data_IF_702315520900
#
_entry.id   IF_702315520900
#
_cell.length_a   1.000
_cell.length_b   1.000
_cell.length_c   1.000
_cell.angle_alpha   90.00
_cell.angle_beta   90.00
_cell.angle_gamma   90.00
#
_symmetry.space_group_name_H-M   'P 1'
#
loop_
_entity.id
_entity.type
_entity.pdbx_description
1 polymer ?
#
# COMPACT_ATOMS: atom_id res chain seq x y z
N UNK A 1 -23.55 -1.55 -15.13
CA UNK A 1 -23.62 -0.08 -13.92
C UNK A 1 -21.95 -0.54 -13.94
N UNK A 2 -21.21 -1.55 -14.09
CA UNK A 2 -19.66 -1.99 -13.89
C UNK A 2 -18.96 -1.64 -15.08
N UNK A 3 -18.76 -0.79 -16.04
CA UNK A 3 -18.34 -0.20 -17.13
C UNK A 3 -18.23 0.88 -16.89
N UNK A 4 -19.59 2.12 -16.24
CA UNK A 4 -19.81 3.29 -16.47
C UNK A 4 -18.31 4.30 -15.73
N UNK A 5 -18.38 2.99 -14.30
CA UNK A 5 -17.05 3.83 -13.67
C UNK A 5 -15.81 3.60 -14.16
N UNK A 6 -15.25 2.02 -14.53
CA UNK A 6 -14.18 2.38 -14.71
C UNK A 6 -13.91 3.12 -15.76
N UNK A 7 -14.97 3.19 -16.99
CA UNK A 7 -14.43 4.29 -18.12
C UNK A 7 -14.64 5.90 -17.62
N UNK A 8 -15.33 6.24 -16.55
CA UNK A 8 -15.41 7.51 -15.84
C UNK A 8 -13.53 7.74 -14.91
N UNK A 9 -13.07 6.59 -14.49
CA UNK A 9 -11.76 6.82 -13.95
C UNK A 9 -10.75 6.52 -15.29
N UNK A 10 -10.86 5.68 -15.95
CA UNK A 10 -10.12 5.66 -17.20
C UNK A 10 -10.03 7.40 -18.34
N UNK A 11 -11.22 7.78 -18.05
CA UNK A 11 -11.20 8.84 -18.96
C UNK A 11 -10.54 10.53 -17.67
N UNK A 12 -9.83 10.17 -16.89
CA UNK A 12 -9.20 10.99 -15.84
C UNK A 12 -7.94 11.12 -16.67
N UNK A 13 -6.84 11.66 -15.98
CA UNK A 13 -5.00 12.05 -16.35
C UNK A 13 -4.78 10.60 -15.99
N UNK A 14 -3.63 10.24 -16.35
CA UNK A 14 -3.06 9.19 -16.06
C UNK A 14 -2.61 9.45 -14.31
N UNK A 15 -2.47 10.68 -13.66
CA UNK A 15 -1.76 10.94 -12.02
C UNK A 15 -2.90 11.11 -11.50
N UNK A 16 -4.14 11.20 -12.42
CA UNK A 16 -5.47 11.02 -11.01
C UNK A 16 -5.49 9.64 -11.30
N UNK A 17 -5.49 8.57 -12.20
CA UNK A 17 -5.80 7.17 -12.51
C UNK A 17 -4.77 6.42 -10.99
N UNK A 18 -3.84 6.72 -11.59
CA UNK A 18 -2.39 6.05 -10.89
C UNK A 18 -2.17 6.35 -9.33
N UNK A 19 -2.84 7.71 -8.85
CA UNK A 19 -3.51 7.85 -7.37
C UNK A 19 -4.89 7.44 -6.68
N UNK A 20 -5.42 6.94 -7.54
CA UNK A 20 -6.84 6.39 -7.47
C UNK A 20 -6.78 4.91 -7.28
N UNK A 21 -5.45 4.34 -8.00
CA UNK A 21 -5.49 2.91 -8.12
C UNK A 21 -4.80 2.55 -6.99
N UNK A 22 -3.51 3.64 -6.85
CA UNK A 22 -2.72 2.93 -5.35
C UNK A 22 -3.03 3.45 -4.24
N UNK A 23 -4.49 3.81 -3.77
CA UNK A 23 -5.44 4.10 -3.14
C UNK A 23 -6.03 3.35 -2.42
N UNK A 24 -6.31 2.77 -3.58
CA UNK A 24 -7.26 1.38 -4.02
C UNK A 24 -6.48 0.31 -3.29
N UNK A 25 -5.21 0.36 -3.31
CA UNK A 25 -4.42 -1.46 -2.61
C UNK A 25 -4.28 -0.73 -1.25
N UNK A 26 -4.41 0.72 -0.58
CA UNK A 26 -4.40 0.73 0.63
C UNK A 26 -6.03 0.17 1.34
N UNK A 27 -6.92 0.39 0.82
CA UNK A 27 -8.01 -0.04 1.31
C UNK A 27 -9.29 1.33 0.84
N UNK A 28 -10.10 0.90 1.73
CA UNK A 28 -11.51 1.87 1.26
C UNK A 28 -11.41 3.67 1.70
N UNK A 29 -9.92 3.37 2.19
CA UNK A 29 -9.68 4.56 3.82
C UNK A 29 -7.94 4.69 3.39
N UNK A 30 -7.55 6.07 3.07
CA UNK A 30 -6.20 6.21 3.94
C UNK A 30 -6.11 7.38 4.28
N UNK A 31 -5.08 7.98 5.35
CA UNK A 31 -4.42 9.27 5.82
C UNK A 31 -3.86 10.10 4.71
N UNK A 32 -3.51 11.25 4.90
CA UNK A 32 -2.48 11.94 4.17
C UNK A 32 -0.83 10.84 4.22
N UNK A 33 -0.62 10.66 5.15
CA UNK A 33 0.87 10.40 4.93
C UNK A 33 0.55 9.32 4.11
N UNK A 34 -0.49 8.02 4.51
CA UNK A 34 -0.44 6.77 3.51
C UNK A 34 -0.81 7.62 1.87
N UNK A 35 -1.43 8.63 1.18
CA UNK A 35 -1.55 9.54 -0.11
C UNK A 35 -0.49 10.10 -0.11
N UNK A 36 0.73 10.61 0.63
CA UNK A 36 1.56 10.78 0.19
C UNK A 36 2.65 9.84 -0.86
N UNK A 37 2.39 8.78 0.44
CA UNK A 37 3.34 7.28 0.12
C UNK A 37 2.89 7.29 -1.58
N UNK A 38 2.01 6.77 -2.05
CA UNK A 38 1.14 6.77 -3.39
C UNK A 38 1.47 7.79 -3.89
N UNK A 39 1.67 8.97 -3.90
CA UNK A 39 2.07 9.88 -4.72
C UNK A 39 3.26 9.96 -5.07
N UNK A 40 4.41 9.71 -4.00
CA UNK A 40 5.86 9.29 -4.15
C UNK A 40 5.94 8.22 -5.00
N UNK A 41 5.15 7.13 -4.83
CA UNK A 41 5.03 5.44 -5.50
C UNK A 41 5.09 5.44 -7.20
N UNK A 42 4.19 7.00 -7.52
CA UNK A 42 4.35 7.52 -9.27
C UNK A 42 4.34 8.60 -9.59
N UNK A 43 4.04 9.81 -9.15
CA UNK A 43 3.79 10.88 -9.70
C UNK A 43 5.67 11.20 -9.52
N UNK A 44 5.61 11.19 -10.85
CA UNK A 44 7.31 11.68 -11.23
C UNK A 44 7.46 13.08 -11.48
N UNK A 45 7.02 13.61 -11.42
CA UNK A 45 7.15 15.09 -11.72
C UNK A 45 7.50 16.14 -10.71
N UNK A 46 8.24 15.77 -10.02
CA UNK A 46 9.02 16.70 -8.75
C UNK A 46 10.48 15.76 -7.77
N UNK A 47 11.26 16.28 -8.17
CA UNK A 47 12.22 16.01 -6.44
C UNK A 47 11.68 15.68 -5.69
N UNK A 48 12.73 15.37 -4.59
CA UNK A 48 12.47 14.80 -3.28
C UNK A 48 12.51 16.20 -2.70
N UNK A 49 12.20 17.40 -3.26
CA UNK A 49 11.35 18.25 -2.22
C UNK A 49 10.16 18.39 -1.67
N UNK A 50 9.69 19.30 -1.03
CA UNK A 50 8.57 19.59 -0.57
C UNK A 50 7.49 19.82 -1.24
N UNK A 51 7.11 20.49 -2.31
CA UNK A 51 6.53 19.96 -3.16
C UNK A 51 5.86 19.12 -4.04
N UNK A 52 5.86 17.81 -3.40
CA UNK A 52 5.64 16.34 -3.86
C UNK A 52 4.41 16.28 -3.29
N UNK A 53 3.94 16.29 -1.92
CA UNK A 53 2.81 16.41 -1.16
C UNK A 53 1.81 17.39 -1.68
N UNK A 54 1.69 18.86 -1.77
CA UNK A 54 0.78 19.86 -2.66
C UNK A 54 0.30 19.16 -3.79
N UNK A 55 0.79 18.23 -4.50
CA UNK A 55 0.92 17.67 -6.14
C UNK A 55 -0.24 16.85 -6.21
N UNK A 56 -0.04 15.73 -4.87
CA UNK A 56 -0.97 14.72 -4.83
C UNK A 56 -2.15 15.27 -4.36
N UNK A 57 -2.54 16.19 -3.65
CA UNK A 57 -3.05 17.02 -3.51
C UNK A 57 -4.09 17.64 -4.65
N UNK A 58 -3.66 18.32 -5.23
CA UNK A 58 -4.05 18.73 -6.50
C UNK A 58 -4.37 17.87 -7.58
N UNK A 59 -3.98 16.93 -7.62
CA UNK A 59 -4.63 15.68 -8.07
C UNK A 59 -5.52 15.20 -7.48
N UNK A 60 -5.67 15.04 -6.50
CA UNK A 60 -7.26 14.51 -5.79
C UNK A 60 -8.07 15.59 -6.13
N UNK A 61 -7.90 16.45 -5.93
CA UNK A 61 -8.99 17.48 -6.44
C UNK A 61 -9.67 17.30 -7.72
N UNK A 62 -9.21 16.23 -8.46
CA UNK A 62 -10.11 16.31 -9.60
C UNK A 62 -10.82 14.79 -9.17
N UNK A 63 -10.33 14.79 -8.41
CA UNK A 63 -11.30 12.99 -7.98
C UNK A 63 -12.18 13.66 -6.71
N UNK A 64 -12.11 14.85 -6.08
CA UNK A 64 -13.27 15.59 -5.50
C UNK A 64 -14.13 15.70 -6.21
N UNK A 65 -14.00 16.58 -7.07
CA UNK A 65 -15.38 17.42 -7.96
C UNK A 65 -15.69 16.28 -8.86
N UNK A 66 -15.10 15.11 -9.33
CA UNK A 66 -15.92 14.64 -10.00
C UNK A 66 -16.56 13.39 -8.97
N UNK A 67 -16.66 13.64 -7.74
CA UNK A 67 -17.13 12.64 -6.54
C UNK A 67 -16.97 11.32 -6.47
N UNK A 68 -15.53 11.06 -6.56
CA UNK A 68 -15.32 9.96 -6.85
C UNK A 68 -14.52 9.33 -4.83
N UNK A 69 -13.51 10.38 -4.54
CA UNK A 69 -13.34 10.72 -3.38
C UNK A 69 -13.85 11.52 -2.43
N UNK A 70 -14.28 11.54 -1.09
CA UNK A 70 -14.81 12.38 0.14
C UNK A 70 -13.67 12.03 0.85
N UNK A 71 -14.13 13.80 1.72
CA UNK A 71 -13.03 13.89 2.68
C UNK A 71 -13.67 13.76 4.31
N UNK A 72 -13.54 12.80 5.12
CA UNK A 72 -13.90 12.93 6.27
C UNK A 72 -12.81 13.16 7.75
N UNK A 73 -13.18 14.47 8.34
CA UNK A 73 -11.31 14.73 8.71
C UNK A 73 -10.02 14.56 8.39
N UNK A 74 -9.36 13.43 8.76
CA UNK A 74 -8.38 13.63 8.56
C UNK A 74 -7.97 12.50 7.60
N UNK A 75 -8.65 11.78 7.08
CA UNK A 75 -8.99 10.88 6.32
C UNK A 75 -9.44 10.82 4.82
N UNK A 76 -9.19 10.13 3.53
CA UNK A 76 -9.53 10.11 2.72
C UNK A 76 -10.76 8.91 2.35
N UNK A 77 -11.27 9.12 1.48
CA UNK A 77 -12.17 7.76 1.39
C UNK A 77 -12.52 7.35 0.09
N UNK A 78 -12.89 6.43 -0.60
CA UNK A 78 -13.66 6.84 -2.00
C UNK A 78 -15.41 6.53 -1.32
N UNK A 79 -15.54 7.63 -2.40
CA UNK A 79 -17.12 7.87 -1.62
C UNK A 79 -17.96 6.69 -1.78
N UNK A 80 -17.97 5.25 -2.59
CA UNK A 80 -18.49 4.30 -2.70
C UNK A 80 -17.43 2.92 -2.83
N UNK A 81 -17.66 2.14 -2.01
CA UNK A 81 -16.83 0.75 -1.89
C UNK A 81 -16.75 0.30 -3.42
N UNK A 82 -17.92 0.51 -4.38
CA UNK A 82 -17.96 0.46 -5.91
C UNK A 82 -16.59 1.19 -6.36
N UNK A 83 -15.99 2.20 -6.07
CA UNK A 83 -15.42 2.60 -7.02
C UNK A 83 -13.58 2.75 -6.64
N UNK A 84 -14.14 1.92 -5.29
CA UNK A 84 -12.89 1.56 -4.58
C UNK A 84 -12.34 0.37 -5.62
N UNK A 85 -13.56 -0.98 -5.72
CA UNK A 85 -12.90 -1.58 -6.29
C UNK A 85 -12.38 -1.43 -7.66
N UNK A 86 -13.64 -0.62 -8.46
CA UNK A 86 -13.31 0.14 -9.59
C UNK A 86 -12.10 -0.31 -10.06
N UNK A 87 -11.36 1.22 -9.59
CA UNK A 87 -9.89 1.52 -9.40
C UNK A 87 -8.77 0.41 -9.13
N UNK A 88 -8.93 -0.76 -7.74
CA UNK A 88 -8.30 -1.85 -7.74
C UNK A 88 -8.02 -2.80 -9.40
N UNK A 89 -9.41 -2.98 -9.86
CA UNK A 89 -9.41 -4.13 -11.21
C UNK A 89 -9.20 -3.55 -12.05
N UNK A 90 -8.56 -1.79 -12.28
CA UNK A 90 -8.32 -1.65 -13.49
C UNK A 90 -6.59 -2.17 -13.50
N UNK A 91 -6.20 -2.42 -12.07
CA UNK A 91 -4.55 -2.89 -12.13
C UNK A 91 -4.48 -4.35 -12.37
N UNK A 92 -4.30 -4.27 -13.67
CA UNK A 92 -4.11 -5.88 -14.24
C UNK A 92 -4.28 -6.50 -13.07
N UNK A 93 -3.85 -7.97 -13.02
CA UNK A 93 -4.28 -9.20 -11.61
C UNK A 93 -2.48 -9.34 -11.78
N UNK A 94 -1.91 -9.53 -12.40
CA UNK A 94 -0.58 -10.06 -12.46
C UNK A 94 0.12 -8.99 -11.98
N UNK A 95 -0.47 -7.42 -11.78
CA UNK A 95 0.70 -6.45 -11.86
C UNK A 95 0.10 -6.38 -10.24
N UNK A 96 -0.72 -6.40 -9.86
CA UNK A 96 -1.22 -5.72 -8.06
C UNK A 96 -0.13 -6.36 -7.75
N UNK A 97 0.34 -7.07 -7.74
CA UNK A 97 1.73 -7.58 -6.33
C UNK A 97 2.71 -6.53 -6.87
N UNK A 98 3.03 -5.86 -7.74
CA UNK A 98 4.25 -5.37 -7.59
C UNK A 98 3.62 -3.67 -7.38
N UNK A 99 2.69 -3.52 -7.45
CA UNK A 99 1.55 -2.20 -6.24
C UNK A 99 1.71 -2.45 -5.61
N UNK A 100 1.24 -3.32 -4.47
CA UNK A 100 1.19 -3.78 -3.42
C UNK A 100 2.60 -3.88 -2.89
N UNK A 101 4.00 -4.32 -3.25
CA UNK A 101 5.06 -4.21 -2.84
C UNK A 101 5.63 -3.18 -2.80
N UNK A 102 5.60 -1.94 -4.27
CA UNK A 102 5.86 -0.41 -4.41
C UNK A 102 5.19 0.37 -3.13
N UNK A 103 3.98 -0.02 -2.79
CA UNK A 103 3.34 0.97 -1.74
C UNK A 103 4.55 0.42 -0.22
N UNK A 104 4.65 -0.96 0.00
CA UNK A 104 5.11 -1.29 1.03
C UNK A 104 6.27 -0.85 1.29
N UNK A 105 7.46 -0.88 0.64
CA UNK A 105 8.99 -0.71 0.36
C UNK A 105 8.86 0.98 0.77
N UNK A 106 8.28 1.62 -0.23
CA UNK A 106 7.88 3.39 0.13
C UNK A 106 7.35 3.59 1.56
N UNK A 107 6.76 2.67 1.73
CA UNK A 107 6.50 3.03 3.57
C UNK A 107 7.50 2.73 4.28
N UNK A 108 7.75 1.59 4.72
CA UNK A 108 9.56 1.18 5.16
C UNK A 108 10.51 2.09 5.03
N UNK A 109 10.79 3.05 3.80
CA UNK A 109 11.90 4.04 3.30
C UNK A 109 11.56 5.35 4.25
N UNK A 110 10.38 5.46 4.36
CA UNK A 110 9.65 6.61 5.03
C UNK A 110 9.61 6.92 6.52
N UNK A 111 9.27 5.27 7.00
CA UNK A 111 8.78 5.33 8.38
C UNK A 111 10.01 6.10 9.52
N UNK A 112 9.49 6.88 10.41
CA UNK A 112 10.64 6.96 11.26
C UNK A 112 10.01 5.64 12.17
N UNK A 113 10.78 6.00 13.66
CA UNK A 113 10.61 5.08 14.89
C UNK A 113 8.74 5.01 14.98
N UNK A 114 8.30 6.04 15.06
CA UNK A 114 7.06 6.12 16.26
C UNK A 114 5.78 5.61 14.94
N UNK A 115 6.31 5.81 13.54
CA UNK A 115 5.22 5.57 12.50
C UNK A 115 5.64 3.89 12.27
N UNK A 116 6.45 3.50 12.13
CA UNK A 116 6.72 2.20 12.46
C UNK A 116 6.24 1.54 13.05
N UNK A 117 6.28 1.80 14.54
CA UNK A 117 5.62 1.25 15.23
C UNK A 117 4.28 1.33 15.17
N UNK A 118 3.75 2.22 14.91
CA UNK A 118 2.17 2.55 14.79
C UNK A 118 1.28 2.23 13.19
N UNK A 119 2.34 1.94 12.70
CA UNK A 119 2.06 1.25 11.07
C UNK A 119 2.66 0.25 10.32
N UNK A 120 3.49 -0.19 11.21
CA UNK A 120 4.02 -1.65 10.73
C UNK A 120 3.21 -2.75 9.81
N UNK A 121 2.02 -2.75 10.60
CA UNK A 121 0.89 -4.13 10.22
C UNK A 121 0.54 -3.72 8.31
N UNK A 122 0.17 -2.41 8.27
CA UNK A 122 0.11 -1.83 7.27
C UNK A 122 0.74 -1.84 6.15
N UNK A 123 2.32 -1.63 6.63
CA UNK A 123 3.36 -1.82 5.62
C UNK A 123 3.84 -3.35 4.88
N UNK A 124 4.20 -3.92 6.63
CA UNK A 124 4.18 -5.61 6.08
C UNK A 124 2.73 -6.24 5.57
N UNK A 125 1.64 -5.86 5.36
CA UNK A 125 0.46 -6.74 4.64
C UNK A 125 0.95 -5.89 3.58
N UNK A 126 1.53 -4.46 3.14
CA UNK A 126 1.66 -4.60 1.52
C UNK A 126 2.78 -5.19 0.60
N UNK A 127 3.59 -5.21 1.78
CA UNK A 127 4.80 -6.26 0.96
C UNK A 127 4.83 -7.45 1.34
N UNK A 128 3.58 -8.20 2.17
CA UNK A 128 3.35 -9.44 1.97
C UNK A 128 2.45 -10.19 0.70
N UNK A 129 1.49 -9.22 0.57
CA UNK A 129 0.61 -9.08 -0.66
C UNK A 129 1.32 -9.13 -1.98
N UNK A 130 2.86 -8.28 -2.10
CA UNK A 130 3.55 -8.28 -3.58
C UNK A 130 4.71 -9.23 -3.30
N UNK A 131 5.38 -10.34 -2.36
CA UNK A 131 6.47 -11.02 -2.08
C UNK A 131 6.31 -11.96 -2.83
N UNK A 132 5.63 -12.24 -3.99
CA UNK A 132 5.80 -13.26 -4.65
C UNK A 132 7.02 -12.34 -6.34
N UNK A 133 7.00 -11.14 -5.99
CA UNK A 133 7.69 -10.45 -7.11
C UNK A 133 8.84 -9.47 -6.28
N UNK A 134 9.63 -10.24 -4.80
CA UNK A 134 10.96 -10.36 -4.38
C UNK A 134 11.74 -10.96 -4.87
N UNK A 135 12.24 -10.73 -6.01
CA UNK A 135 13.96 -11.65 -6.83
C UNK A 135 14.87 -11.83 -5.50
N UNK A 136 15.34 -10.77 -4.89
CA UNK A 136 16.24 -10.14 -4.05
C UNK A 136 16.65 -11.72 -2.81
N UNK A 137 17.49 -12.21 -2.58
CA UNK A 137 17.32 -13.37 -1.31
C UNK A 137 17.72 -12.03 0.29
N UNK A 138 18.64 -11.28 0.29
CA UNK A 138 18.60 -10.24 1.20
C UNK A 138 17.30 -9.52 1.34
N UNK A 139 16.22 -9.04 0.29
CA UNK A 139 14.63 -8.63 0.91
C UNK A 139 13.99 -9.48 1.38
N UNK A 140 14.48 -11.10 0.76
CA UNK A 140 12.84 -11.46 0.97
C UNK A 140 13.20 -11.79 2.43
N UNK A 141 14.84 -11.88 3.08
CA UNK A 141 15.27 -12.00 4.33
C UNK A 141 14.62 -11.36 5.49
N UNK A 142 14.53 -9.84 5.05
CA UNK A 142 14.35 -8.80 5.38
C UNK A 142 12.71 -8.41 5.58
N UNK A 143 12.16 -9.12 4.50
CA UNK A 143 10.74 -9.44 4.59
C UNK A 143 10.03 -10.30 5.94
N UNK A 144 10.94 -11.43 6.14
CA UNK A 144 10.63 -12.41 6.88
C UNK A 144 11.14 -11.64 8.39
N UNK A 145 12.04 -10.49 8.42
CA UNK A 145 12.53 -10.49 9.89
C UNK A 145 11.26 -9.15 10.53
N UNK A 146 10.60 -8.72 9.51
CA UNK A 146 9.52 -7.77 9.46
C UNK A 146 8.43 -8.70 9.85
N UNK A 147 7.98 -9.48 9.07
CA UNK A 147 7.02 -10.55 9.51
C UNK A 147 7.00 -11.74 11.21
N UNK A 148 8.23 -11.29 11.67
CA UNK A 148 8.69 -11.53 12.91
C UNK A 148 8.47 -10.63 13.65
N UNK A 149 8.80 -9.38 13.81
CA UNK A 149 8.41 -8.18 14.47
C UNK A 149 6.53 -8.10 14.42
N UNK A 150 6.25 -8.17 13.44
CA UNK A 150 4.64 -7.93 13.37
C UNK A 150 4.14 -9.01 14.19
N UNK A 151 3.95 -10.20 13.92
CA UNK A 151 4.43 -11.75 14.84
C UNK A 151 4.35 -11.56 16.52
N UNK A 152 5.42 -11.03 16.79
CA UNK A 152 5.98 -10.07 18.33
C UNK A 152 4.43 -9.53 18.66
N UNK A 153 4.43 -8.51 18.26
CA UNK A 153 3.82 -7.29 18.56
C UNK A 153 1.96 -7.98 18.70
N UNK A 154 1.77 -8.52 17.39
CA UNK A 154 0.40 -9.31 17.52
C UNK A 154 0.03 -10.18 18.59
N UNK A 155 1.19 -10.87 18.97
CA UNK A 155 1.57 -11.62 20.15
C UNK A 155 1.00 -10.63 21.91
N UNK A 156 1.83 -9.70 21.81
CA UNK A 156 1.66 -8.42 23.08
C UNK A 156 0.64 -8.24 23.00
N UNK A 157 -0.20 -8.06 21.96
CA UNK A 157 -1.26 -7.45 22.39
C UNK A 157 -2.93 -8.67 21.99
N UNK A 158 -2.28 -9.81 21.89
CA UNK A 158 -3.02 -11.15 22.38
C UNK A 158 -3.93 -11.48 21.13
N UNK A 159 -3.32 -10.96 20.00
CA UNK A 159 -4.09 -11.24 18.42
C UNK A 159 -3.33 -12.48 18.22
N UNK A 160 -3.51 -13.53 18.32
CA UNK A 160 -2.82 -14.94 18.07
C UNK A 160 -3.17 -15.56 16.93
N UNK A 161 -4.24 -15.02 16.55
CA UNK A 161 -4.20 -15.20 14.86
C UNK A 161 -3.85 -14.47 13.90
N UNK A 162 -3.72 -12.76 14.07
CA UNK A 162 -2.62 -12.56 13.27
C UNK A 162 -1.12 -12.65 13.69
N UNK A 163 -0.98 -12.96 14.64
CA UNK A 163 0.33 -13.76 14.68
C UNK A 163 0.83 -15.05 14.48
N UNK A 164 -0.03 -15.58 13.70
CA UNK A 164 0.38 -17.05 13.40
C UNK A 164 0.18 -15.88 11.26
N UNK A 165 -0.62 -15.67 11.29
CA UNK A 165 -0.75 -15.10 9.62
C UNK A 165 0.89 -14.52 9.87
N UNK A 166 1.31 -13.81 10.51
CA UNK A 166 2.97 -12.77 10.23
C UNK A 166 3.82 -14.11 10.15
N UNK A 167 4.01 -14.71 11.24
CA UNK A 167 5.27 -15.66 11.44
C UNK A 167 5.09 -16.92 10.48
N UNK A 168 3.97 -17.08 9.96
CA UNK A 168 4.17 -18.55 8.50
C UNK A 168 4.24 -17.89 7.51
N UNK A 169 3.95 -16.21 7.42
CA UNK A 169 4.69 -15.90 6.19
C UNK A 169 6.04 -15.31 6.06
N UNK A 170 6.64 -15.17 7.28
CA UNK A 170 7.87 -14.64 7.26
C UNK A 170 8.47 -16.27 7.30
N UNK A 171 8.09 -16.95 8.01
CA UNK A 171 8.76 -18.88 7.72
C UNK A 171 8.59 -19.61 6.11
N UNK A 172 7.37 -18.86 5.53
CA UNK A 172 7.44 -19.38 3.84
C UNK A 172 8.45 -18.31 2.80
N UNK A 173 8.99 -17.18 3.56
CA UNK A 173 10.01 -16.58 2.92
C UNK A 173 11.29 -16.79 2.84
N UNK A 174 11.83 -17.74 4.42
CA UNK A 174 12.91 -18.67 4.30
C UNK A 174 12.72 -20.01 3.15
N UNK A 175 13.69 -19.83 2.20
CA UNK A 175 13.90 -21.16 1.98
C UNK A 175 14.04 -21.95 2.40
N UNK A 176 13.86 -23.59 1.70
CA UNK A 176 14.07 -24.22 2.71
C UNK A 176 15.64 -24.49 2.87
N UNK A 177 15.87 -25.22 4.13
CA UNK A 177 17.42 -25.19 4.97
C UNK A 177 18.26 -23.64 5.03
N UNK A 178 17.00 -22.74 4.98
CA UNK A 178 17.52 -21.41 5.65
C UNK A 178 18.19 -21.55 7.35
N UNK A 179 17.88 -22.38 8.28
CA UNK A 179 17.76 -22.66 9.88
C UNK A 179 19.42 -23.11 9.37
N UNK A 180 19.98 -23.28 8.86
CA UNK A 180 22.21 -23.85 8.73
C UNK A 180 22.60 -22.60 8.63
N UNK A 181 22.33 -21.59 8.35
CA UNK A 181 23.78 -20.18 8.04
C UNK A 181 22.87 -19.14 8.98
N UNK A 182 22.13 -19.08 9.98
CA UNK A 182 22.12 -18.19 11.46
C UNK A 182 21.90 -19.11 12.34
#
# INVERSE_FOLDING_TARGET
>A
AAGLMAKKILCLSSDVQMVLMGMACLGSHCDESELNIVGKCWIQNGSESVVGSGLVFSILDVAFREGLVVKDGSKYMFAHDYIQQTAYTIIPEQERGSWHLAIGRRMLEVFNKREFEEKMFTAVDQCNRGKHFIKEEAERISLAELNLQAGEKAISTASFSTAALYLNSGIRLLQPEHWKDH
#
